data_IF_473192066793
#
_entry.id   IF_473192066793
#
_cell.length_a   1.000
_cell.length_b   1.000
_cell.length_c   1.000
_cell.angle_alpha   90.00
_cell.angle_beta   90.00
_cell.angle_gamma   90.00
#
_symmetry.space_group_name_H-M   'P 1'
#
loop_
_entity.id
_entity.type
_entity.pdbx_description
1 polymer ?
#
# COMPACT_ATOMS: atom_id res chain seq x y z
N UNK A 1 34.72 -18.68 15.06
CA UNK A 1 32.73 -18.35 14.74
C UNK A 1 33.05 -17.35 13.55
N UNK A 2 32.99 -17.10 12.63
CA UNK A 2 32.34 -15.92 11.53
C UNK A 2 30.68 -15.62 12.31
N UNK A 3 30.73 -14.73 12.65
CA UNK A 3 29.29 -14.13 12.71
C UNK A 3 29.23 -13.10 11.29
N UNK A 4 28.20 -13.89 10.89
CA UNK A 4 27.58 -13.56 9.62
C UNK A 4 26.51 -12.60 10.19
N UNK A 5 26.55 -11.62 9.70
CA UNK A 5 25.74 -10.39 10.21
C UNK A 5 23.95 -11.27 9.77
N UNK A 6 23.35 -10.71 10.38
CA UNK A 6 21.85 -11.56 9.86
C UNK A 6 21.82 -10.13 9.09
N UNK A 7 21.47 -10.47 8.19
CA UNK A 7 20.96 -8.67 7.21
C UNK A 7 19.52 -8.91 7.32
N UNK A 8 18.90 -8.15 7.77
CA UNK A 8 17.46 -7.89 7.88
C UNK A 8 17.05 -7.29 6.54
N UNK A 9 16.03 -7.88 5.22
CA UNK A 9 15.60 -7.65 4.64
C UNK A 9 14.94 -6.30 4.52
N UNK A 10 15.15 -5.24 3.90
CA UNK A 10 14.85 -3.88 4.14
C UNK A 10 13.31 -3.93 3.19
N UNK A 11 12.49 -2.89 3.87
CA UNK A 11 11.01 -3.12 4.09
C UNK A 11 11.06 -2.34 2.62
N UNK A 12 10.02 -3.35 2.06
CA UNK A 12 9.59 -2.70 0.63
C UNK A 12 10.10 -3.39 -0.35
N UNK A 13 11.78 -4.24 -0.46
CA UNK A 13 12.69 -4.22 -1.46
C UNK A 13 12.11 -4.78 -2.60
N UNK A 14 10.62 -5.76 -2.54
CA UNK A 14 10.28 -6.58 -3.49
C UNK A 14 9.37 -5.10 -4.79
N UNK A 15 8.92 -4.27 -3.82
CA UNK A 15 8.22 -2.97 -4.11
C UNK A 15 9.47 -2.16 -5.10
N UNK A 16 10.24 -1.52 -4.44
CA UNK A 16 11.02 -0.95 -5.39
C UNK A 16 12.24 -1.63 -6.59
N UNK A 17 12.45 -3.37 -6.18
CA UNK A 17 13.09 -4.15 -7.55
C UNK A 17 12.03 -4.17 -8.36
N UNK A 18 10.84 -4.48 -8.18
CA UNK A 18 9.92 -4.32 -9.42
C UNK A 18 9.57 -2.83 -10.02
N UNK A 19 10.12 -1.91 -8.98
CA UNK A 19 9.54 -0.43 -10.02
C UNK A 19 10.80 -0.07 -10.79
N UNK A 20 11.90 -0.81 -10.19
CA UNK A 20 13.40 -0.55 -11.53
C UNK A 20 13.08 -1.65 -12.02
N UNK A 21 12.95 -2.38 -12.60
CA UNK A 21 12.79 -3.35 -13.41
C UNK A 21 11.78 -3.19 -14.47
N UNK A 22 10.55 -2.34 -14.11
CA UNK A 22 9.51 -1.72 -14.88
C UNK A 22 10.21 -0.68 -15.67
N UNK A 23 11.06 0.22 -15.23
CA UNK A 23 11.87 1.38 -15.73
C UNK A 23 13.26 0.59 -16.59
N UNK A 24 13.53 -0.61 -16.51
CA UNK A 24 14.44 -1.10 -17.40
C UNK A 24 13.39 -1.37 -18.56
N UNK A 25 12.61 -2.12 -18.38
CA UNK A 25 11.76 -3.05 -19.54
C UNK A 25 11.06 -1.67 -20.23
N UNK A 26 10.63 -0.75 -19.58
CA UNK A 26 10.63 0.77 -20.82
C UNK A 26 11.38 1.33 -21.34
N UNK A 27 12.82 1.54 -20.77
CA UNK A 27 13.59 1.86 -21.46
C UNK A 27 14.19 1.11 -22.72
N UNK A 28 13.98 -0.64 -22.66
CA UNK A 28 13.85 -1.34 -23.48
C UNK A 28 13.17 -0.90 -24.52
N UNK A 29 11.87 -1.01 -24.18
CA UNK A 29 10.98 -0.78 -24.87
C UNK A 29 11.31 0.08 -26.05
N UNK A 30 11.91 1.62 -25.59
CA UNK A 30 12.08 2.74 -26.29
C UNK A 30 10.68 3.67 -25.63
N UNK A 31 9.86 3.04 -24.70
CA UNK A 31 8.79 4.00 -24.18
C UNK A 31 9.43 5.07 -23.30
N UNK A 32 10.18 4.97 -23.43
CA UNK A 32 10.99 6.04 -22.19
C UNK A 32 12.69 6.12 -22.26
N UNK A 33 13.01 7.62 -22.71
CA UNK A 33 14.68 7.70 -22.42
C UNK A 33 15.28 7.21 -21.69
N UNK A 34 16.42 6.78 -21.79
CA UNK A 34 16.96 6.28 -20.27
C UNK A 34 17.79 7.36 -19.62
N UNK A 35 17.65 7.65 -18.44
CA UNK A 35 17.40 8.37 -17.38
C UNK A 35 19.17 8.77 -17.29
N UNK A 36 20.20 9.97 -17.54
CA UNK A 36 21.51 9.70 -17.69
C UNK A 36 21.84 10.28 -16.14
N UNK A 37 20.70 10.97 -15.41
CA UNK A 37 21.29 11.67 -14.14
C UNK A 37 20.73 10.18 -13.22
N UNK A 38 21.81 9.86 -12.42
CA UNK A 38 21.36 9.23 -11.19
C UNK A 38 20.32 9.90 -10.11
N UNK A 39 20.64 10.87 -9.46
CA UNK A 39 20.00 11.46 -8.95
C UNK A 39 18.07 11.35 -8.96
N UNK A 40 18.19 11.45 -10.21
CA UNK A 40 16.56 11.47 -10.06
C UNK A 40 16.08 10.26 -10.69
N UNK A 41 16.89 9.50 -11.05
CA UNK A 41 16.51 7.65 -11.07
C UNK A 41 16.44 7.15 -9.39
N UNK A 42 17.59 7.66 -8.35
CA UNK A 42 17.48 7.46 -7.19
C UNK A 42 16.29 8.01 -6.22
N UNK A 43 15.51 9.50 -6.75
CA UNK A 43 14.62 10.35 -6.66
C UNK A 43 13.45 9.06 -6.82
N UNK A 44 13.10 8.60 -7.82
CA UNK A 44 12.29 7.45 -8.64
C UNK A 44 11.99 6.53 -7.73
N UNK A 45 13.16 5.63 -7.29
CA UNK A 45 13.34 4.32 -6.87
C UNK A 45 13.01 4.62 -5.16
N UNK A 46 13.32 5.93 -4.66
CA UNK A 46 12.71 6.75 -3.18
C UNK A 46 11.82 7.05 -2.58
N UNK A 47 10.51 7.10 -3.76
CA UNK A 47 9.81 8.05 -3.46
C UNK A 47 8.85 6.47 -2.59
N UNK A 48 8.92 7.17 -1.33
CA UNK A 48 8.45 6.42 0.50
C UNK A 48 6.55 6.08 0.12
N UNK A 49 6.01 7.13 -0.44
CA UNK A 49 4.68 6.66 -0.57
C UNK A 49 4.10 5.41 -1.87
N UNK A 50 5.01 4.96 -2.12
CA UNK A 50 5.16 3.89 -3.35
C UNK A 50 5.37 2.36 -2.85
N UNK A 51 6.42 2.52 -1.31
CA UNK A 51 7.13 1.86 -1.07
C UNK A 51 6.48 0.34 -0.49
N UNK A 52 5.41 0.42 0.12
CA UNK A 52 4.54 -0.83 0.65
C UNK A 52 3.13 -1.14 -0.05
N UNK A 53 2.04 -0.36 -0.36
CA UNK A 53 0.76 -0.55 -0.54
C UNK A 53 0.15 1.14 -1.29
N UNK A 54 1.25 2.12 -2.22
CA UNK A 54 1.17 3.13 -2.65
C UNK A 54 0.75 1.84 -4.12
N UNK A 55 -0.11 3.25 -4.91
CA UNK A 55 -0.17 2.77 -6.42
C UNK A 55 1.27 2.77 -6.93
N UNK A 56 0.69 1.56 -7.95
CA UNK A 56 2.36 1.19 -9.15
C UNK A 56 2.33 2.12 -9.84
N UNK A 57 3.13 2.86 -9.63
CA UNK A 57 3.31 4.18 -11.00
C UNK A 57 4.75 4.20 -11.68
N UNK A 58 4.57 4.15 -13.31
CA UNK A 58 5.39 3.98 -14.09
C UNK A 58 5.93 5.14 -14.15
N UNK A 59 7.87 5.05 -14.41
CA UNK A 59 8.66 6.13 -14.44
C UNK A 59 8.05 6.96 -15.98
N UNK A 60 6.96 6.66 -16.83
CA UNK A 60 6.69 7.56 -17.57
C UNK A 60 5.35 8.24 -17.04
N UNK A 61 4.93 8.13 -16.30
CA UNK A 61 3.79 8.38 -15.72
C UNK A 61 4.17 9.82 -14.78
N UNK A 62 5.28 9.83 -14.25
CA UNK A 62 5.96 10.20 -13.52
C UNK A 62 7.10 11.38 -13.71
N UNK A 63 7.72 11.14 -14.93
CA UNK A 63 8.81 11.80 -15.61
C UNK A 63 8.84 13.46 -15.70
N UNK A 64 7.74 13.76 -15.80
CA UNK A 64 7.63 15.27 -16.20
C UNK A 64 7.63 15.98 -14.76
N UNK A 65 6.98 15.46 -13.75
CA UNK A 65 6.74 15.89 -12.37
C UNK A 65 8.20 15.57 -11.48
N UNK A 66 8.79 14.72 -11.87
CA UNK A 66 10.32 14.60 -11.64
C UNK A 66 10.93 15.61 -11.89
N UNK A 67 11.23 16.60 -13.08
CA UNK A 67 11.69 17.59 -13.76
C UNK A 67 11.58 18.81 -13.03
N UNK A 68 9.75 19.00 -13.88
CA UNK A 68 9.07 20.23 -13.35
C UNK A 68 7.77 20.05 -12.38
N UNK A 69 8.53 20.41 -11.34
CA UNK A 69 6.82 20.41 -10.50
C UNK A 69 5.90 21.41 -10.01
N UNK A 70 4.91 21.89 -10.23
CA UNK A 70 3.96 23.09 -10.18
C UNK A 70 2.78 22.26 -9.21
N UNK A 71 2.47 22.96 -7.50
CA UNK A 71 0.74 23.09 -6.86
C UNK A 71 0.42 23.70 -7.22
N UNK A 72 -0.88 23.64 -7.48
CA UNK A 72 -1.50 24.67 -7.43
C UNK A 72 -2.62 24.48 -6.59
N UNK A 73 -3.07 25.98 -5.38
CA UNK A 73 -4.31 26.03 -4.13
C UNK A 73 -5.29 25.03 -4.00
N UNK A 74 -5.25 24.70 -5.36
CA UNK A 74 -6.61 23.39 -5.70
C UNK A 74 -5.82 22.29 -5.24
N UNK A 75 -5.30 21.35 -5.80
CA UNK A 75 -4.50 20.21 -5.62
C UNK A 75 -3.78 20.18 -4.38
N UNK A 76 -3.80 20.89 -3.98
CA UNK A 76 -3.20 20.92 -1.86
C UNK A 76 -4.32 20.70 -1.52
N UNK A 77 -5.78 21.81 -1.71
CA UNK A 77 -6.77 21.27 -1.07
C UNK A 77 -7.42 19.85 -1.15
N UNK A 78 -7.13 19.65 -2.85
CA UNK A 78 -7.75 18.14 -3.25
C UNK A 78 -7.11 17.08 -2.41
N UNK A 79 -5.57 17.30 -2.47
CA UNK A 79 -4.64 16.72 -1.71
C UNK A 79 -4.88 15.97 -0.22
N UNK A 80 -5.23 17.24 0.38
CA UNK A 80 -5.42 17.30 2.00
C UNK A 80 -6.66 16.22 1.98
N UNK A 81 -8.01 16.35 1.25
CA UNK A 81 -9.30 16.11 1.23
C UNK A 81 -8.72 14.63 1.40
N UNK A 82 -8.00 14.29 0.19
CA UNK A 82 -8.34 12.76 -0.29
C UNK A 82 -7.42 11.97 0.70
N UNK A 83 -6.31 12.47 1.48
CA UNK A 83 -5.63 12.12 2.65
C UNK A 83 -6.42 12.09 4.24
N UNK A 84 -7.37 13.31 4.09
CA UNK A 84 -8.40 12.85 5.53
C UNK A 84 -9.19 12.16 5.20
N UNK A 85 -9.93 11.42 3.84
CA UNK A 85 -10.87 10.64 3.51
C UNK A 85 -10.25 9.15 3.58
N UNK A 86 -8.94 8.72 3.29
CA UNK A 86 -8.31 7.52 3.46
C UNK A 86 -7.78 7.59 5.23
N UNK A 87 -7.18 8.80 5.81
CA UNK A 87 -6.90 7.97 6.87
C UNK A 87 -8.46 8.04 8.03
N UNK A 88 -9.42 8.55 7.69
CA UNK A 88 -11.09 8.50 7.96
C UNK A 88 -11.26 7.00 7.56
N UNK A 89 -11.31 6.65 6.74
CA UNK A 89 -11.48 5.14 6.35
C UNK A 89 -10.56 3.96 6.93
N UNK A 90 -9.25 4.29 7.20
CA UNK A 90 -8.21 3.56 7.87
C UNK A 90 -8.70 3.30 9.35
N UNK A 91 -8.93 4.32 10.05
CA UNK A 91 -9.19 4.45 11.34
C UNK A 91 -11.23 4.15 11.61
N UNK A 92 -11.70 4.33 11.24
CA UNK A 92 -13.05 4.39 11.36
C UNK A 92 -13.60 3.00 10.99
N UNK A 93 -13.37 2.80 9.66
CA UNK A 93 -13.72 1.40 8.83
C UNK A 93 -13.05 0.08 8.62
N UNK A 94 -11.84 0.54 8.08
CA UNK A 94 -10.99 -0.27 8.45
C UNK A 94 -10.88 -0.85 10.21
N UNK A 95 -10.39 -0.35 10.61
CA UNK A 95 -10.27 -0.91 12.06
C UNK A 95 -11.73 -1.27 12.99
N UNK A 96 -12.65 -1.22 12.82
CA UNK A 96 -14.16 -1.89 13.21
C UNK A 96 -13.68 -2.93 12.10
N UNK A 97 -14.18 -3.46 11.33
CA UNK A 97 -14.09 -4.33 10.74
C UNK A 97 -12.77 -5.18 11.02
N UNK A 98 -11.54 -5.10 11.52
CA UNK A 98 -10.54 -5.51 11.82
C UNK A 98 -11.40 -6.50 13.49
N UNK A 99 -11.38 -5.45 13.93
CA UNK A 99 -11.94 -6.12 15.59
C UNK A 99 -13.42 -6.97 15.91
N UNK A 100 -14.06 -6.50 14.54
CA UNK A 100 -15.53 -7.63 14.26
C UNK A 100 -14.81 -8.86 13.84
N UNK A 101 -13.62 -8.55 13.00
CA UNK A 101 -13.55 -9.75 12.27
C UNK A 101 -12.84 -11.18 13.66
N UNK A 102 -11.78 -10.32 14.58
CA UNK A 102 -10.88 -10.80 15.70
C UNK A 102 -11.86 -11.53 16.40
N UNK A 103 -12.98 -11.03 17.02
CA UNK A 103 -13.75 -11.41 17.37
C UNK A 103 -14.58 -12.64 17.07
N UNK A 104 -15.12 -12.56 16.01
CA UNK A 104 -15.84 -13.89 15.43
C UNK A 104 -14.91 -15.02 14.97
N UNK A 105 -13.58 -14.61 14.46
CA UNK A 105 -12.57 -15.56 14.20
C UNK A 105 -11.86 -15.83 15.35
N UNK A 106 -10.24 -15.95 15.35
CA UNK A 106 -9.89 -15.90 16.66
C UNK A 106 -8.21 -14.95 16.18
N UNK A 107 -8.29 -14.18 16.89
CA UNK A 107 -6.91 -12.86 17.22
C UNK A 107 -5.90 -13.77 16.84
N UNK A 108 -5.07 -13.31 16.22
CA UNK A 108 -3.96 -13.43 15.56
C UNK A 108 -2.83 -13.73 16.59
N UNK A 109 -2.85 -13.02 17.58
CA UNK A 109 -2.01 -12.93 18.55
C UNK A 109 -2.07 -14.46 19.29
N UNK A 110 -3.10 -15.01 19.55
CA UNK A 110 -3.49 -16.26 19.67
C UNK A 110 -2.92 -17.44 19.07
N UNK A 111 -3.17 -17.43 17.67
CA UNK A 111 -2.71 -18.46 16.46
C UNK A 111 -0.95 -18.66 16.35
N UNK A 112 -0.84 -17.21 17.13
CA UNK A 112 0.61 -17.37 17.50
C UNK A 112 1.28 -17.52 18.70
N UNK A 113 0.71 -17.58 19.08
CA UNK A 113 1.21 -17.92 20.43
C UNK A 113 0.67 -19.51 21.04
N UNK A 114 -0.65 -20.08 20.32
CA UNK A 114 -0.76 -21.61 20.64
C UNK A 114 -2.24 -21.75 20.17
N UNK A 115 -1.57 -22.48 18.77
CA UNK A 115 -2.61 -23.18 17.52
C UNK A 115 -3.14 -23.83 17.98
N UNK A 116 -3.03 -24.98 19.18
CA UNK A 116 -3.75 -26.46 19.61
C UNK A 116 -5.69 -25.83 20.29
N UNK A 117 -4.97 -23.98 21.10
CA UNK A 117 -6.08 -23.58 21.69
C UNK A 117 -6.61 -22.35 20.52
N UNK A 118 -5.66 -22.21 19.85
CA UNK A 118 -6.89 -21.15 18.55
C UNK A 118 -7.53 -22.39 17.82
N UNK A 119 -7.31 -23.12 17.46
CA UNK A 119 -8.60 -24.48 16.77
C UNK A 119 -9.49 -24.64 17.88
N UNK A 120 -9.22 -25.29 18.98
CA UNK A 120 -10.27 -25.40 20.01
C UNK A 120 -10.83 -24.66 20.29
N UNK A 121 -10.87 -22.91 20.15
CA UNK A 121 -11.74 -21.48 19.93
C UNK A 121 -12.74 -21.40 18.38
N UNK A 122 -11.77 -22.11 18.08
CA UNK A 122 -12.68 -22.03 16.36
C UNK A 122 -13.77 -22.87 16.05
N UNK A 123 -13.71 -24.37 16.81
CA UNK A 123 -14.43 -25.17 16.80
C UNK A 123 -15.67 -25.21 17.35
N UNK A 124 -15.37 -24.20 18.64
CA UNK A 124 -16.56 -23.57 19.57
C UNK A 124 -17.62 -22.80 18.68
N UNK A 125 -17.18 -22.00 17.84
CA UNK A 125 -17.68 -20.84 17.26
C UNK A 125 -18.83 -21.30 16.02
N UNK A 126 -20.07 -20.81 15.99
CA UNK A 126 -20.94 -21.07 14.85
C UNK A 126 -20.56 -20.89 13.52
N UNK A 127 -21.29 -21.64 12.85
CA UNK A 127 -20.42 -21.47 11.13
C UNK A 127 -20.74 -20.43 10.62
N UNK A 128 -22.09 -19.64 10.92
CA UNK A 128 -22.85 -18.45 10.49
C UNK A 128 -21.67 -17.16 10.72
N UNK A 129 -21.43 -17.65 12.34
CA UNK A 129 -20.17 -16.61 12.93
C UNK A 129 -18.92 -16.72 12.08
N UNK A 130 -18.23 -17.82 11.68
CA UNK A 130 -16.85 -17.98 11.06
C UNK A 130 -17.42 -17.21 9.47
N UNK A 131 -18.35 -17.40 8.95
CA UNK A 131 -18.29 -16.63 7.60
C UNK A 131 -18.57 -15.05 7.78
N UNK A 132 -18.96 -14.79 8.77
CA UNK A 132 -19.36 -13.41 8.81
C UNK A 132 -17.84 -12.81 9.37
N UNK A 133 -17.00 -13.52 10.07
CA UNK A 133 -15.37 -13.22 10.29
C UNK A 133 -14.79 -13.17 9.18
N UNK A 134 -15.09 -14.30 8.02
CA UNK A 134 -14.10 -14.11 6.78
C UNK A 134 -14.28 -12.87 6.22
N UNK A 135 -15.75 -12.47 6.01
CA UNK A 135 -15.95 -11.79 5.40
C UNK A 135 -15.82 -10.31 6.06
N UNK A 136 -15.66 -9.52 7.07
CA UNK A 136 -15.38 -8.62 7.50
C UNK A 136 -13.86 -8.90 7.77
N UNK A 137 -13.36 -10.14 7.73
CA UNK A 137 -11.46 -10.23 7.64
C UNK A 137 -11.43 -9.64 6.02
N UNK A 138 -11.94 -10.01 4.88
CA UNK A 138 -11.74 -9.61 3.67
C UNK A 138 -12.18 -8.16 3.37
N UNK A 139 -13.69 -7.41 4.09
CA UNK A 139 -13.49 -5.80 4.24
C UNK A 139 -12.39 -5.30 4.79
N UNK A 140 -12.00 -5.83 5.71
CA UNK A 140 -10.70 -5.46 6.36
C UNK A 140 -9.51 -4.65 5.78
N UNK A 141 -9.24 -5.89 5.03
CA UNK A 141 -7.94 -5.93 3.86
C UNK A 141 -8.37 -5.00 2.73
N UNK A 142 -9.78 -4.84 2.13
CA UNK A 142 -9.96 -4.33 1.34
C UNK A 142 -9.76 -2.58 1.82
N UNK A 143 -10.19 -2.36 2.62
CA UNK A 143 -10.63 -1.03 3.02
C UNK A 143 -8.93 -0.78 3.78
N UNK A 144 -8.30 -1.40 4.32
CA UNK A 144 -7.18 -0.90 4.57
C UNK A 144 -5.98 -0.46 3.80
N UNK A 145 -6.05 -1.31 2.73
CA UNK A 145 -5.31 -1.11 1.15
C UNK A 145 -5.70 0.02 0.74
N UNK A 146 -7.02 0.22 0.35
CA UNK A 146 -7.95 1.19 -0.59
C UNK A 146 -7.09 2.98 0.55
N UNK A 147 -7.78 2.47 1.86
CA UNK A 147 -7.24 3.71 2.66
C UNK A 147 -5.34 4.03 2.87
N UNK A 148 -4.76 3.27 2.59
CA UNK A 148 -3.32 3.76 2.19
C UNK A 148 -3.23 3.98 1.12
N UNK A 149 -4.01 3.45 -0.29
CA UNK A 149 -3.67 3.86 -1.41
C UNK A 149 -3.94 5.66 -1.39
N UNK A 150 -5.33 5.36 -0.96
CA UNK A 150 -5.83 6.76 -1.05
C UNK A 150 -4.74 8.04 -0.11
N UNK A 151 -4.47 7.16 1.12
CA UNK A 151 -3.49 8.57 1.48
C UNK A 151 -2.08 8.75 0.88
N UNK A 152 -2.07 8.03 0.54
CA UNK A 152 -0.29 7.82 -0.62
C UNK A 152 -0.84 9.03 -2.05
N UNK A 153 -1.61 8.95 -2.58
CA UNK A 153 -2.46 9.63 -3.86
C UNK A 153 -2.22 11.01 -2.74
N UNK A 154 -2.80 11.19 -1.74
CA UNK A 154 -2.86 13.10 -1.10
C UNK A 154 -1.77 13.40 -1.04
N UNK A 155 -0.83 12.57 -0.14
CA UNK A 155 0.76 13.25 0.07
C UNK A 155 1.14 13.63 -1.23
N UNK A 156 1.14 12.58 -2.47
CA UNK A 156 1.97 12.63 -3.67
C UNK A 156 1.06 14.04 -4.40
N UNK A 157 -0.30 14.31 -4.23
CA UNK A 157 -0.72 15.54 -4.86
C UNK A 157 -0.23 16.82 -3.83
N UNK A 158 0.36 16.94 -3.21
CA UNK A 158 0.77 17.70 -1.96
C UNK A 158 2.36 17.99 -2.58
N UNK A 159 2.87 17.21 -2.52
CA UNK A 159 4.70 17.13 -3.61
C UNK A 159 4.50 17.44 -5.05
N UNK A 160 3.20 17.51 -5.74
CA UNK A 160 3.40 17.90 -6.97
C UNK A 160 3.51 16.67 -8.27
N UNK A 161 3.28 15.11 -7.56
CA UNK A 161 2.84 13.97 -8.30
C UNK A 161 1.61 14.07 -8.39
N UNK A 162 0.92 13.64 -9.25
CA UNK A 162 -0.34 13.25 -9.99
C UNK A 162 0.20 11.78 -10.43
N UNK A 163 -0.23 11.04 -9.56
CA UNK A 163 -0.16 9.57 -9.20
C UNK A 163 -1.93 9.12 -9.97
N UNK A 164 -2.12 7.90 -10.75
CA UNK A 164 -3.51 7.49 -11.39
C UNK A 164 -3.82 6.88 -9.86
N UNK A 165 -4.91 6.73 -9.97
CA UNK A 165 -5.88 6.02 -9.02
C UNK A 165 -5.54 3.86 -9.14
N UNK A 166 -5.47 3.94 -7.91
CA UNK A 166 -5.44 1.90 -7.58
C UNK A 166 -6.24 1.35 -7.77
N UNK A 167 -7.81 2.14 -6.58
CA UNK A 167 -8.84 1.60 -6.88
C UNK A 167 -9.87 2.23 -7.09
N UNK A 168 -10.75 1.76 -8.17
CA UNK A 168 -11.46 2.30 -9.01
C UNK A 168 -12.49 1.37 -9.46
N UNK A 169 -13.10 1.15 -8.01
CA UNK A 169 -14.50 0.53 -8.66
C UNK A 169 -14.12 -1.68 -8.70
N UNK A 170 -13.18 -2.35 -7.91
CA UNK A 170 -12.55 -3.08 -8.61
C UNK A 170 -13.35 -4.86 -8.82
N UNK A 171 -14.27 -4.24 -8.13
CA UNK A 171 -15.49 -5.90 -8.25
C UNK A 171 -16.72 -5.48 -9.27
N UNK A 172 -16.34 -4.70 -10.03
CA UNK A 172 -17.37 -3.99 -11.45
C UNK A 172 -17.42 -5.02 -12.37
#
# INVERSE_FOLDING_TARGET
PSVIPQIVLPIGISFYTFQLLSYVIDVYRKEVPAQKNFFWLLLYSSLFHQCIAGPIVRYKDVEREIHSRRTSPYEITKGISRFAVGLAKKSVLANMCGNLSDTLLVADTLINSNATEALGELSSRSVVGLWMGVLFYMLQIYLDFSAYSDMAIGIALLLGFRFPKNFDAPYK
#
